data_IF_892817580075
#
_entry.id   IF_892817580075
#
_cell.length_a   1.000
_cell.length_b   1.000
_cell.length_c   1.000
_cell.angle_alpha   90.00
_cell.angle_beta   90.00
_cell.angle_gamma   90.00
#
_symmetry.space_group_name_H-M   'P 1'
#
loop_
_entity.id
_entity.type
_entity.pdbx_description
1 polymer ?
#
# COMPACT_ATOMS: atom_id res chain seq x y z
N UNK A 1 15.29 65.57 -4.60
CA UNK A 1 16.51 65.33 -4.85
C UNK A 1 16.72 63.65 -4.09
N UNK A 2 16.94 64.72 -2.70
CA UNK A 2 16.60 63.91 -1.46
C UNK A 2 15.75 62.63 -1.36
N UNK A 3 14.64 63.29 -1.17
CA UNK A 3 13.00 61.90 -1.16
C UNK A 3 13.41 60.85 -1.95
N UNK A 4 14.05 60.72 -3.75
CA UNK A 4 14.05 59.73 -4.54
C UNK A 4 15.26 59.18 -4.06
N UNK A 5 16.10 59.47 -3.57
CA UNK A 5 17.75 58.81 -3.01
C UNK A 5 17.00 58.38 -2.12
N UNK A 6 16.27 58.47 -1.04
CA UNK A 6 15.71 58.02 0.34
C UNK A 6 14.96 56.81 0.03
N UNK A 7 13.92 57.10 -0.63
CA UNK A 7 13.10 56.10 -1.41
C UNK A 7 13.80 55.22 -1.78
N UNK A 8 14.35 54.86 -2.74
CA UNK A 8 15.10 53.97 -3.47
C UNK A 8 16.22 53.64 -2.03
N UNK A 9 16.75 53.47 -1.53
CA UNK A 9 17.29 53.24 -0.55
C UNK A 9 16.41 52.48 0.40
N UNK A 10 15.39 52.99 0.88
CA UNK A 10 14.46 52.29 1.68
C UNK A 10 13.65 51.20 1.24
N UNK A 11 13.31 51.33 -0.38
CA UNK A 11 13.05 50.29 -1.45
C UNK A 11 13.88 48.86 -1.42
N UNK A 12 15.14 49.29 -1.74
CA UNK A 12 16.02 48.78 -1.80
C UNK A 12 16.34 47.42 -0.31
N UNK A 13 16.29 48.43 0.73
CA UNK A 13 16.68 47.34 2.41
C UNK A 13 15.37 46.95 2.35
N UNK A 14 14.21 47.19 1.75
CA UNK A 14 13.09 46.64 2.35
C UNK A 14 12.37 45.12 1.48
N UNK A 15 13.14 45.09 0.20
CA UNK A 15 13.39 44.39 -0.78
C UNK A 15 14.60 43.28 -0.45
N UNK A 16 15.76 43.38 0.51
CA UNK A 16 16.21 42.36 0.80
C UNK A 16 16.09 42.20 1.82
N UNK A 17 14.98 43.20 2.84
CA UNK A 17 14.45 42.22 4.04
C UNK A 17 13.59 40.96 3.80
N UNK A 18 12.30 41.79 2.70
CA UNK A 18 11.24 40.87 1.88
C UNK A 18 12.24 39.35 1.55
N UNK A 19 13.22 39.63 0.61
CA UNK A 19 13.95 38.19 0.06
C UNK A 19 14.39 37.43 0.96
N UNK A 20 15.43 37.69 1.84
CA UNK A 20 16.28 37.43 3.42
C UNK A 20 14.76 36.34 4.01
N UNK A 21 13.36 36.60 4.20
CA UNK A 21 12.23 36.48 5.45
C UNK A 21 12.03 35.41 4.49
N UNK A 22 11.70 35.60 2.96
CA UNK A 22 11.30 34.52 2.22
C UNK A 22 12.12 33.43 2.13
N UNK A 23 13.47 33.03 2.22
CA UNK A 23 14.58 32.28 1.78
C UNK A 23 14.84 31.44 3.27
N UNK A 24 14.49 32.00 4.52
CA UNK A 24 13.93 31.61 6.01
C UNK A 24 12.59 30.69 5.98
N UNK A 25 11.48 31.43 5.56
CA UNK A 25 10.04 30.71 5.58
C UNK A 25 10.86 29.63 4.67
N UNK A 26 11.64 29.37 3.36
CA UNK A 26 11.15 28.98 2.64
C UNK A 26 12.29 27.08 3.41
N UNK A 27 13.16 27.56 4.41
CA UNK A 27 14.13 26.70 4.96
C UNK A 27 13.36 25.95 6.21
N UNK A 28 12.10 26.15 6.81
CA UNK A 28 11.15 26.12 7.58
C UNK A 28 10.70 24.26 7.36
N UNK A 29 11.31 23.71 8.29
CA UNK A 29 11.17 22.08 7.99
C UNK A 29 9.28 21.81 8.34
N UNK A 30 9.05 21.06 8.48
CA UNK A 30 7.21 20.26 8.56
C UNK A 30 7.92 19.41 9.64
N UNK A 31 8.63 19.90 10.87
CA UNK A 31 8.63 18.85 12.18
C UNK A 31 8.32 18.44 12.86
N UNK A 32 6.81 18.62 12.78
CA UNK A 32 5.88 17.88 13.62
C UNK A 32 4.48 17.52 12.84
N UNK A 33 4.41 17.39 12.16
CA UNK A 33 3.33 17.03 10.56
C UNK A 33 2.28 18.52 11.01
N UNK A 34 2.16 18.98 11.83
CA UNK A 34 0.87 19.90 11.83
C UNK A 34 1.08 21.54 11.23
N UNK A 35 0.07 21.34 9.93
CA UNK A 35 0.77 22.22 8.94
C UNK A 35 0.19 23.79 9.39
N UNK A 36 -0.73 23.52 10.58
CA UNK A 36 -1.29 25.21 11.01
C UNK A 36 -0.33 25.48 12.03
N UNK A 37 0.71 24.25 12.71
CA UNK A 37 1.68 25.08 13.18
C UNK A 37 2.63 25.59 12.30
N UNK A 38 2.98 25.29 11.34
CA UNK A 38 3.93 25.54 10.26
C UNK A 38 3.26 26.97 10.12
N UNK A 39 2.68 27.17 9.51
CA UNK A 39 1.84 28.56 9.33
C UNK A 39 1.60 29.59 10.02
N UNK A 40 1.50 29.31 11.25
CA UNK A 40 1.67 30.34 12.62
C UNK A 40 3.39 30.68 12.87
N UNK A 41 4.13 29.45 13.04
CA UNK A 41 5.76 29.90 12.68
C UNK A 41 6.55 30.67 11.57
N UNK A 42 5.91 30.50 10.36
CA UNK A 42 5.99 31.71 9.38
C UNK A 42 4.78 32.92 9.48
N UNK A 43 3.85 33.19 10.34
CA UNK A 43 3.08 34.19 10.74
C UNK A 43 4.64 35.31 11.70
N UNK A 44 5.20 34.43 12.69
CA UNK A 44 5.63 35.01 13.64
C UNK A 44 6.56 35.73 12.95
N UNK A 45 7.84 35.20 12.01
CA UNK A 45 8.58 35.36 11.59
C UNK A 45 8.35 36.17 10.33
N UNK A 46 7.29 36.09 9.72
CA UNK A 46 7.13 37.45 8.55
C UNK A 46 6.72 38.68 9.77
N UNK A 47 6.13 38.55 10.86
CA UNK A 47 6.31 39.48 11.15
C UNK A 47 5.27 41.07 11.00
N UNK A 48 4.20 40.30 9.95
CA UNK A 48 3.42 41.60 8.83
C UNK A 48 3.97 41.91 7.87
N UNK A 49 5.58 41.67 7.51
CA UNK A 49 6.14 42.13 6.45
C UNK A 49 5.56 41.63 5.25
N UNK A 50 5.26 40.50 5.49
CA UNK A 50 4.26 40.02 3.75
C UNK A 50 3.05 39.88 3.77
N UNK A 51 2.20 39.85 2.45
CA UNK A 51 1.00 39.36 2.68
C UNK A 51 0.83 37.95 2.70
N UNK A 52 -0.70 37.52 3.25
CA UNK A 52 -0.83 36.65 3.24
C UNK A 52 -1.27 36.02 2.15
N UNK A 53 -1.60 36.69 0.92
CA UNK A 53 -1.20 35.82 -0.26
C UNK A 53 0.09 34.87 -0.70
N UNK A 54 1.00 36.07 -0.40
CA UNK A 54 2.33 35.11 -0.62
C UNK A 54 3.00 34.31 0.47
N UNK A 55 2.47 34.37 1.62
CA UNK A 55 2.58 33.72 2.95
C UNK A 55 1.84 31.97 2.51
N UNK A 56 0.99 32.30 1.95
CA UNK A 56 0.08 31.51 1.74
C UNK A 56 0.56 30.18 0.33
N UNK A 57 1.01 31.21 -0.67
CA UNK A 57 1.59 30.54 -1.80
C UNK A 57 2.78 29.50 -1.59
N UNK A 58 4.33 29.91 -0.48
CA UNK A 58 4.87 29.44 0.03
C UNK A 58 4.61 28.39 0.96
N UNK A 59 3.53 28.72 2.12
CA UNK A 59 2.88 27.45 2.63
C UNK A 59 2.38 26.38 1.83
N UNK A 60 2.28 26.46 0.67
CA UNK A 60 1.35 25.37 0.15
C UNK A 60 2.34 24.76 -0.67
N UNK A 61 3.46 25.26 -1.31
CA UNK A 61 4.30 24.62 -1.83
C UNK A 61 5.28 23.80 -1.06
N UNK A 62 4.97 23.96 0.16
CA UNK A 62 5.80 22.65 1.31
C UNK A 62 4.77 21.72 1.97
N UNK A 63 3.53 22.15 1.30
CA UNK A 63 2.49 20.69 1.97
C UNK A 63 2.70 19.58 0.81
N UNK A 64 2.22 18.43 1.48
CA UNK A 64 2.66 17.12 0.23
C UNK A 64 0.93 17.30 -0.70
N UNK A 65 1.29 16.91 -2.16
CA UNK A 65 0.27 16.64 -3.17
C UNK A 65 -0.84 16.73 -2.96
N UNK A 66 -1.52 15.45 -2.40
CA UNK A 66 -2.75 14.90 -1.80
C UNK A 66 -3.37 16.36 -0.45
N UNK A 67 -2.79 17.19 0.36
CA UNK A 67 -3.17 18.69 0.65
C UNK A 67 -3.18 19.33 0.22
N UNK A 68 -2.24 19.64 -0.91
CA UNK A 68 -2.72 21.18 -1.87
C UNK A 68 -3.94 20.49 -2.73
N UNK A 69 -4.27 19.48 -3.29
CA UNK A 69 -5.67 19.52 -4.36
C UNK A 69 -6.05 19.23 -3.36
N UNK A 70 -6.50 19.00 -2.11
CA UNK A 70 -8.02 19.57 -1.18
C UNK A 70 -7.91 21.04 -0.78
N UNK A 71 -6.97 21.66 -0.64
CA UNK A 71 -7.14 23.43 -0.29
C UNK A 71 -7.15 24.01 -1.72
N UNK A 72 -7.08 23.48 -3.03
CA UNK A 72 -7.24 24.33 -3.98
C UNK A 72 -8.85 24.08 -4.33
N UNK A 73 -9.43 23.13 -3.62
CA UNK A 73 -10.95 23.51 -3.74
C UNK A 73 -11.84 23.83 -2.87
N UNK A 74 -11.07 24.57 -1.82
CA UNK A 74 -11.80 25.57 -0.65
C UNK A 74 -11.34 26.70 -1.16
N UNK A 75 -12.17 27.91 -1.06
CA UNK A 75 -11.69 29.59 -0.85
C UNK A 75 -12.09 30.21 0.33
N UNK A 76 -11.40 29.36 1.45
CA UNK A 76 -11.71 29.84 2.39
C UNK A 76 -10.25 30.40 3.01
N UNK A 77 -10.63 31.17 4.40
CA UNK A 77 -9.24 32.34 4.80
C UNK A 77 -8.00 31.30 5.22
N UNK A 78 -6.91 31.81 5.16
CA UNK A 78 -6.12 31.08 5.51
C UNK A 78 -5.78 30.20 6.91
N UNK A 79 -6.27 31.08 8.08
CA UNK A 79 -7.01 30.09 9.43
C UNK A 79 -7.66 28.81 8.72
N UNK A 80 -8.70 28.75 8.20
CA UNK A 80 -9.40 28.15 7.86
C UNK A 80 -8.40 26.87 6.94
N UNK A 81 -7.64 27.19 6.23
CA UNK A 81 -6.72 25.96 5.49
C UNK A 81 -5.54 25.27 5.99
N UNK A 82 -5.75 26.25 7.16
CA UNK A 82 -4.31 25.21 8.45
C UNK A 82 -5.15 24.40 9.13
N UNK A 83 -6.64 24.53 9.49
CA UNK A 83 -7.60 23.61 9.79
C UNK A 83 -8.11 22.65 9.01
N UNK A 84 -8.13 22.93 7.80
CA UNK A 84 -8.25 22.42 6.89
C UNK A 84 -7.23 20.59 6.67
N UNK A 85 -6.29 21.58 6.57
CA UNK A 85 -4.68 20.63 6.09
C UNK A 85 -4.28 19.84 7.29
N UNK A 86 -4.49 20.26 8.72
CA UNK A 86 -4.27 19.35 9.61
C UNK A 86 -5.95 18.19 9.98
N UNK A 87 -6.61 18.66 9.25
CA UNK A 87 -7.19 17.29 9.31
C UNK A 87 -7.37 16.49 8.46
N UNK A 88 -7.04 17.02 7.37
CA UNK A 88 -6.34 16.16 6.03
C UNK A 88 -5.08 15.07 6.32
N UNK A 89 -4.16 15.72 7.64
CA UNK A 89 -2.73 15.34 7.89
C UNK A 89 -3.52 13.92 8.80
N UNK A 90 -4.29 14.11 9.92
CA UNK A 90 -4.84 13.35 10.24
C UNK A 90 -5.65 12.10 10.13
N UNK A 91 -6.46 12.61 9.00
CA UNK A 91 -6.82 11.82 8.38
C UNK A 91 -6.30 10.85 7.19
N UNK A 92 -5.37 11.05 6.65
CA UNK A 92 -4.47 10.13 6.04
C UNK A 92 -3.51 9.95 6.68
N UNK A 93 -3.30 9.93 8.44
CA UNK A 93 -2.41 8.88 9.65
C UNK A 93 -3.45 7.25 9.25
N UNK A 94 -5.08 8.10 9.32
CA UNK A 94 -5.94 6.80 9.09
C UNK A 94 -5.26 6.25 7.54
N UNK A 95 -4.40 5.72 7.65
CA UNK A 95 -4.07 4.80 6.59
C UNK A 95 -4.64 3.46 6.40
N UNK A 96 -5.58 3.25 5.87
CA UNK A 96 -6.37 1.70 5.88
C UNK A 96 -5.08 0.84 5.57
N UNK A 97 -4.59 0.25 6.89
CA UNK A 97 -3.59 -1.19 6.92
C UNK A 97 -4.13 -2.12 5.87
N UNK A 98 -3.77 -1.64 4.40
CA UNK A 98 -2.88 -1.90 3.59
C UNK A 98 -2.09 -3.13 4.45
N UNK A 99 -2.42 -4.30 4.96
CA UNK A 99 -1.72 -5.58 5.41
C UNK A 99 -1.19 -5.91 3.93
N UNK A 100 0.54 -5.59 4.02
CA UNK A 100 1.46 -6.09 3.51
C UNK A 100 1.38 -7.58 3.44
N UNK A 101 0.73 -8.37 2.68
CA UNK A 101 0.53 -9.78 2.25
C UNK A 101 2.21 -10.75 1.68
N UNK A 102 2.87 -9.69 2.35
CA UNK A 102 4.51 -9.70 1.36
C UNK A 102 5.03 -11.09 2.74
N UNK A 103 4.71 -11.09 3.76
CA UNK A 103 5.55 -12.17 4.87
C UNK A 103 4.79 -13.43 4.55
N UNK A 104 3.06 -13.35 4.67
CA UNK A 104 2.23 -14.49 4.58
C UNK A 104 2.92 -15.57 2.81
N UNK A 105 3.38 -14.91 2.10
CA UNK A 105 3.79 -15.22 0.85
C UNK A 105 4.60 -16.05 0.69
N UNK A 106 5.60 -15.42 1.98
CA UNK A 106 7.01 -16.30 1.81
C UNK A 106 6.37 -17.86 2.30
N UNK A 107 5.53 -18.08 3.64
CA UNK A 107 5.60 -18.99 4.91
C UNK A 107 4.98 -19.87 3.82
N UNK A 108 3.19 -19.37 2.76
CA UNK A 108 2.81 -20.39 2.22
C UNK A 108 3.67 -21.17 1.02
N UNK A 109 4.94 -19.49 0.36
CA UNK A 109 5.56 -20.71 -0.67
C UNK A 109 6.69 -21.64 -0.27
N UNK A 110 6.93 -21.27 1.28
CA UNK A 110 7.82 -22.86 1.70
C UNK A 110 7.18 -23.62 2.54
N UNK A 111 5.73 -23.58 2.44
CA UNK A 111 4.54 -24.71 3.00
C UNK A 111 4.55 -25.39 1.27
N UNK A 112 4.31 -24.78 0.45
CA UNK A 112 4.10 -25.84 -0.74
C UNK A 112 5.31 -25.73 -1.08
N UNK A 113 6.60 -26.28 -1.20
CA UNK A 113 7.86 -26.88 -1.07
C UNK A 113 8.08 -27.78 -0.72
N UNK A 114 7.54 -27.63 0.72
CA UNK A 114 7.57 -29.03 1.76
C UNK A 114 6.41 -30.55 1.20
N UNK A 115 5.39 -29.65 0.70
CA UNK A 115 4.18 -30.29 0.49
C UNK A 115 4.59 -31.06 -0.79
N UNK A 116 5.55 -30.55 -1.95
CA UNK A 116 6.16 -31.22 -3.60
C UNK A 116 6.75 -32.21 -2.53
N UNK A 117 7.71 -31.62 -1.73
CA UNK A 117 9.29 -32.64 -1.51
C UNK A 117 8.29 -33.66 -0.69
N UNK A 118 7.08 -33.79 0.01
CA UNK A 118 7.21 -35.06 0.68
C UNK A 118 5.95 -35.78 -0.32
N UNK A 119 5.70 -35.08 -1.20
CA UNK A 119 4.65 -36.13 -2.48
C UNK A 119 5.71 -36.76 -3.41
N UNK A 120 7.16 -36.55 -3.26
CA UNK A 120 8.67 -36.81 -4.31
C UNK A 120 9.13 -38.06 -3.56
N UNK A 121 8.98 -37.69 -2.11
CA UNK A 121 9.49 -39.14 -1.35
C UNK A 121 8.52 -40.25 -1.20
N UNK A 122 6.81 -40.13 -0.81
CA UNK A 122 6.07 -40.92 -0.84
C UNK A 122 6.16 -41.63 -2.22
N UNK A 123 6.13 -41.04 -3.53
CA UNK A 123 6.13 -41.55 -4.67
C UNK A 123 7.63 -42.60 -4.94
N UNK A 124 9.09 -42.43 -4.17
CA UNK A 124 9.64 -42.79 -4.17
C UNK A 124 10.03 -43.98 -3.11
N UNK A 125 9.08 -44.22 -2.06
CA UNK A 125 9.20 -45.03 -0.88
C UNK A 125 7.89 -46.14 -1.68
N UNK A 126 6.63 -45.25 -2.22
CA UNK A 126 5.35 -46.06 -2.86
C UNK A 126 6.75 -47.25 -4.33
N UNK A 127 7.47 -46.77 -5.00
CA UNK A 127 8.43 -47.62 -6.16
C UNK A 127 8.86 -48.44 -5.07
N UNK A 128 9.79 -48.04 -4.22
CA UNK A 128 10.46 -49.40 -3.47
C UNK A 128 9.76 -49.99 -3.20
N UNK A 129 8.52 -50.01 -2.32
CA UNK A 129 7.77 -50.74 -1.92
C UNK A 129 6.66 -52.06 -2.96
N UNK A 130 6.70 -51.42 -4.27
CA UNK A 130 6.47 -51.91 -5.43
C UNK A 130 7.26 -52.87 -5.74
N UNK A 131 8.82 -52.80 -5.99
CA UNK A 131 9.99 -53.11 -6.17
C UNK A 131 10.43 -54.54 -5.61
N UNK A 132 9.86 -54.26 -4.39
CA UNK A 132 9.86 -55.23 -3.60
C UNK A 132 8.98 -56.61 -3.03
N UNK A 133 7.38 -56.24 -3.57
CA UNK A 133 6.47 -56.90 -3.61
C UNK A 133 6.74 -57.63 -4.67
N UNK A 134 7.18 -56.63 -6.28
CA UNK A 134 7.36 -57.70 -7.08
C UNK A 134 8.64 -59.03 -7.30
N UNK A 135 8.97 -58.98 -6.41
CA UNK A 135 10.02 -60.09 -6.64
C UNK A 135 9.41 -61.36 -5.69
N UNK A 136 8.07 -61.11 -5.47
CA UNK A 136 7.81 -62.19 -4.74
C UNK A 136 6.68 -62.94 -5.80
N UNK A 137 7.40 -63.51 -6.99
CA UNK A 137 6.66 -64.70 -8.23
C UNK A 137 5.77 -65.27 -7.55
N UNK A 138 4.49 -65.28 -7.71
CA UNK A 138 3.68 -66.43 -7.85
C UNK A 138 2.76 -66.53 -9.26
N UNK A 139 3.26 -67.72 -9.67
CA UNK A 139 2.49 -67.71 -10.92
C UNK A 139 0.67 -67.80 -10.54
N UNK A 140 0.39 -66.93 -11.88
CA UNK A 140 -1.32 -67.30 -11.82
C UNK A 140 -1.74 -68.27 -12.93
N UNK A 141 -2.39 -69.14 -12.36
CA UNK A 141 -3.01 -70.20 -13.08
C UNK A 141 -4.21 -69.61 -14.11
N UNK A 142 -4.00 -69.55 -15.67
CA UNK A 142 -4.66 -69.25 -16.43
C UNK A 142 -6.34 -69.74 -16.53
N UNK A 143 -7.21 -69.15 -16.56
CA UNK A 143 -8.71 -69.43 -17.37
C UNK A 143 -9.50 -68.23 -17.74
N UNK A 144 -9.22 -67.94 -18.53
CA UNK A 144 -10.45 -68.14 -19.36
C UNK A 144 -11.38 -66.71 -19.63
N UNK A 145 -11.20 -65.85 -20.86
CA UNK A 145 -11.92 -64.81 -21.18
C UNK A 145 -13.29 -65.62 -21.59
N UNK A 146 -14.54 -65.32 -21.06
CA UNK A 146 -16.26 -66.08 -21.87
C UNK A 146 -16.66 -64.63 -22.42
N UNK A 147 -17.20 -64.02 -23.73
CA UNK A 147 -17.34 -63.23 -24.40
C UNK A 147 -18.97 -63.36 -23.80
N UNK A 148 -19.73 -62.31 -24.06
CA UNK A 148 -20.87 -61.51 -24.32
C UNK A 148 -21.64 -62.51 -25.34
N UNK A 149 -22.73 -63.32 -24.78
CA UNK A 149 -23.90 -63.47 -26.20
C UNK A 149 -24.90 -64.54 -25.28
N UNK A 150 -25.89 -63.83 -25.66
CA UNK A 150 -27.33 -64.97 -25.27
C UNK A 150 -28.54 -64.59 -24.53
N UNK A 151 -29.67 -63.72 -24.96
CA UNK A 151 -30.52 -63.46 -24.19
C UNK A 151 -31.85 -64.94 -23.99
N UNK A 152 -32.26 -64.81 -23.03
CA UNK A 152 -33.59 -65.86 -23.06
C UNK A 152 -33.42 -67.32 -22.16
N UNK A 153 -33.94 -67.01 -20.61
CA UNK A 153 -34.55 -68.06 -20.17
C UNK A 153 -35.19 -67.51 -19.11
N UNK A 154 -36.44 -68.04 -19.11
CA UNK A 154 -37.56 -68.16 -18.27
C UNK A 154 -36.82 -68.19 -16.25
N UNK A 155 -37.50 -67.90 -15.58
CA UNK A 155 -38.68 -68.38 -14.44
C UNK A 155 -37.94 -68.50 -13.13
N UNK A 156 -39.01 -68.32 -12.26
CA UNK A 156 -39.11 -69.45 -11.03
C UNK A 156 -38.39 -68.30 -9.94
N UNK A 157 -39.01 -66.99 -9.21
CA UNK A 157 -38.84 -67.08 -7.46
C UNK A 157 -40.74 -66.29 -7.43
N UNK A 158 -41.56 -67.34 -7.33
CA UNK A 158 -42.72 -66.53 -6.66
C UNK A 158 -42.68 -67.52 -4.94
N UNK A 159 -43.34 -67.76 -4.30
CA UNK A 159 -43.38 -67.94 -2.40
C UNK A 159 -42.64 -67.39 -1.93
N UNK A 160 -42.85 -66.16 -1.18
CA UNK A 160 -44.14 -66.07 -0.24
C UNK A 160 -43.65 -66.70 1.25
N UNK A 161 -43.26 -65.56 1.91
CA UNK A 161 -43.97 -65.31 3.05
C UNK A 161 -43.60 -63.45 3.60
#
# INVERSE_FOLDING_TARGET
>A
MYDTLKTRILSHFSQSQSTKLRVVLQDLQLGDGKTSRLLQEMRNLAAGNIVDDVLMSIWMQRLPTSIQQILSVSKDSLDSFAQIADKVNEVSSFRPEVNTVVSENSELQSLGEEVANLGAELKRITRSTLSKISVISVPLPVIFTVTSHFSLFTGITRILL
#
